data_IF_298992783232
#
_entry.id   IF_298992783232
#
_cell.length_a   1.000
_cell.length_b   1.000
_cell.length_c   1.000
_cell.angle_alpha   90.00
_cell.angle_beta   90.00
_cell.angle_gamma   90.00
#
_symmetry.space_group_name_H-M   'P 1'
#
loop_
_entity.id
_entity.type
_entity.pdbx_description
1 polymer ?
#
# COMPACT_ATOMS: atom_id res chain seq x y z
N UNK A 1 -24.86 4.69 9.73
CA UNK A 1 -23.55 3.97 8.96
C UNK A 1 -22.62 5.09 9.40
N UNK A 2 -21.05 4.79 9.29
CA UNK A 2 -20.01 5.93 9.73
C UNK A 2 -19.41 6.27 8.90
N UNK A 3 -19.60 5.85 7.30
CA UNK A 3 -18.95 6.16 6.39
C UNK A 3 -20.37 6.64 5.60
N UNK A 4 -19.68 7.60 4.97
CA UNK A 4 -21.10 8.10 3.20
C UNK A 4 -20.30 7.69 2.17
N UNK A 5 -18.77 7.68 2.11
CA UNK A 5 -18.49 7.43 0.55
C UNK A 5 -16.91 6.79 1.17
N UNK A 6 -16.03 6.32 -0.08
CA UNK A 6 -14.61 5.45 0.17
C UNK A 6 -14.20 6.05 -1.23
N UNK A 7 -12.73 6.50 -1.33
CA UNK A 7 -11.85 6.42 -2.10
C UNK A 7 -10.30 5.34 -1.54
N UNK A 8 -9.86 4.62 -2.19
CA UNK A 8 -8.85 3.78 -1.94
C UNK A 8 -7.78 4.24 -3.14
N UNK A 9 -6.99 4.21 -2.20
CA UNK A 9 -5.43 4.70 -3.55
C UNK A 9 -4.36 3.46 -3.61
N UNK A 10 -4.64 2.61 -5.04
CA UNK A 10 -3.96 1.77 -5.05
C UNK A 10 -4.27 0.08 -4.14
N UNK A 11 -4.80 -0.02 -3.66
CA UNK A 11 -5.21 -1.39 -2.52
C UNK A 11 -4.90 -2.38 -3.50
N UNK A 12 -3.68 -3.41 -2.50
CA UNK A 12 -3.87 -4.59 -2.96
C UNK A 12 -4.89 -5.33 -3.37
N UNK A 13 -6.07 -5.29 -3.84
CA UNK A 13 -7.21 -5.97 -4.49
C UNK A 13 -6.92 -7.27 -5.57
N UNK A 14 -5.81 -8.36 -4.86
CA UNK A 14 -6.01 -9.57 -5.86
C UNK A 14 -7.32 -9.55 -5.72
N UNK A 15 -7.33 -10.40 -7.13
CA UNK A 15 -9.01 -10.48 -7.73
C UNK A 15 -8.20 -11.70 -8.34
N UNK A 16 -9.46 -12.62 -9.14
CA UNK A 16 -9.87 -13.48 -9.91
C UNK A 16 -9.17 -15.03 -9.59
N UNK A 17 -8.12 -15.98 -10.08
CA UNK A 17 -7.53 -16.91 -10.47
C UNK A 17 -6.28 -16.35 -9.18
N UNK A 18 -5.75 -15.13 -9.33
CA UNK A 18 -4.59 -15.24 -8.99
C UNK A 18 -5.33 -14.88 -7.26
N UNK A 19 -6.41 -14.82 -6.65
CA UNK A 19 -6.85 -14.34 -4.99
C UNK A 19 -6.95 -15.87 -4.94
N UNK A 20 -7.28 -16.52 -5.54
CA UNK A 20 -8.03 -18.63 -5.31
C UNK A 20 -6.32 -18.85 -5.32
N UNK A 21 -5.07 -18.53 -5.95
CA UNK A 21 -4.02 -19.12 -5.77
C UNK A 21 -3.49 -18.89 -4.55
N UNK A 22 -3.96 -17.38 -4.44
CA UNK A 22 -2.98 -16.75 -3.10
C UNK A 22 -3.71 -17.51 -1.56
N UNK A 23 -5.09 -17.57 -1.65
CA UNK A 23 -5.84 -18.28 -0.61
C UNK A 23 -5.28 -19.92 0.04
N UNK A 24 -5.20 -20.29 -1.58
CA UNK A 24 -4.53 -21.46 -1.39
C UNK A 24 -2.99 -21.86 -0.84
N UNK A 25 -2.26 -21.03 -1.44
CA UNK A 25 -1.06 -20.54 -0.74
C UNK A 25 -1.03 -20.49 1.46
N UNK A 26 -2.16 -18.99 1.15
CA UNK A 26 -2.17 -19.04 2.62
C UNK A 26 -3.01 -20.33 3.44
N UNK A 27 -3.66 -20.57 3.28
CA UNK A 27 -3.90 -21.70 3.91
C UNK A 27 -2.95 -23.50 4.00
N UNK A 28 -2.21 -23.55 3.02
CA UNK A 28 -1.58 -24.57 3.08
C UNK A 28 0.07 -24.31 4.12
N UNK A 29 0.09 -22.69 3.99
CA UNK A 29 1.23 -22.30 5.05
C UNK A 29 2.28 -22.69 4.11
N UNK A 30 2.11 -22.60 2.50
CA UNK A 30 3.72 -22.56 1.84
C UNK A 30 4.26 -22.23 2.37
N UNK A 31 5.89 -23.04 2.35
CA UNK A 31 6.89 -21.98 2.76
C UNK A 31 7.62 -20.93 1.81
N UNK A 32 6.47 -20.79 0.23
CA UNK A 32 7.23 -20.29 -0.62
C UNK A 32 6.83 -18.75 -0.37
N UNK A 33 5.77 -19.09 0.27
CA UNK A 33 5.23 -17.10 0.96
C UNK A 33 5.97 -16.48 1.85
N UNK A 34 6.88 -17.12 2.66
CA UNK A 34 7.99 -16.69 3.27
C UNK A 34 9.00 -16.18 2.47
N UNK A 35 9.07 -16.60 1.44
CA UNK A 35 10.51 -16.27 0.52
C UNK A 35 10.33 -15.20 -0.49
N UNK A 36 9.03 -14.97 -0.89
CA UNK A 36 8.28 -14.44 -2.07
C UNK A 36 6.96 -13.06 -1.57
N UNK A 37 6.52 -12.78 -0.48
CA UNK A 37 5.68 -12.27 -0.31
C UNK A 37 6.54 -10.69 0.59
N UNK A 38 5.64 -9.45 0.36
CA UNK A 38 6.31 -8.52 1.10
C UNK A 38 6.94 -8.98 2.95
N UNK A 39 6.36 -9.86 3.63
CA UNK A 39 6.49 -10.06 5.03
C UNK A 39 7.85 -11.36 4.66
N UNK A 40 8.11 -11.40 3.61
CA UNK A 40 9.71 -11.91 3.74
C UNK A 40 10.46 -10.95 3.38
N UNK A 41 10.47 -10.29 2.73
CA UNK A 41 11.15 -8.69 2.62
C UNK A 41 11.49 -7.95 3.92
N UNK A 42 10.25 -7.77 4.39
CA UNK A 42 10.09 -6.79 5.60
C UNK A 42 10.91 -7.69 6.86
N UNK A 43 11.11 -9.23 6.78
CA UNK A 43 11.93 -9.86 7.69
C UNK A 43 13.42 -9.01 7.74
N UNK A 44 14.03 -9.03 6.75
CA UNK A 44 15.41 -9.11 6.28
C UNK A 44 15.62 -7.38 6.52
N UNK A 45 14.61 -5.98 6.14
CA UNK A 45 14.87 -4.97 5.95
C UNK A 45 16.07 -5.03 7.08
N UNK A 46 16.84 -3.67 7.25
CA UNK A 46 17.06 -2.94 8.34
C UNK A 46 15.83 -2.17 8.87
N UNK A 47 16.14 -1.81 10.57
CA UNK A 47 15.27 -1.49 11.27
C UNK A 47 15.83 -0.56 11.91
N UNK A 48 16.97 -0.51 11.74
CA UNK A 48 17.72 0.09 13.46
C UNK A 48 19.34 1.03 12.62
N UNK A 49 19.29 2.10 13.16
CA UNK A 49 20.11 3.20 12.45
C UNK A 49 20.95 3.97 13.34
N UNK A 50 21.89 4.40 12.77
CA UNK A 50 23.27 5.20 13.79
C UNK A 50 22.57 6.68 13.96
N UNK A 51 21.59 7.54 13.21
CA UNK A 51 20.96 8.55 13.36
C UNK A 51 20.26 8.50 12.23
N UNK A 52 19.33 9.70 12.38
CA UNK A 52 18.35 9.92 11.15
C UNK A 52 18.83 10.16 9.90
N UNK A 53 19.98 11.29 10.52
CA UNK A 53 20.89 11.44 9.05
C UNK A 53 21.24 10.31 8.12
N UNK A 54 21.53 9.28 8.48
CA UNK A 54 22.21 7.62 7.93
C UNK A 54 21.06 7.38 7.51
N UNK A 55 20.18 7.61 8.41
CA UNK A 55 18.88 6.50 7.63
C UNK A 55 18.38 7.05 6.58
N UNK A 56 18.31 8.91 6.65
CA UNK A 56 17.86 9.27 4.90
C UNK A 56 19.08 9.12 4.07
N UNK A 57 20.30 8.75 4.47
CA UNK A 57 20.73 9.11 3.25
C UNK A 57 20.96 7.54 2.42
N UNK A 58 20.71 6.31 3.55
CA UNK A 58 20.18 5.03 3.30
C UNK A 58 18.85 4.62 2.71
N UNK A 59 18.13 5.03 2.95
CA UNK A 59 16.75 5.77 2.55
C UNK A 59 16.54 5.88 1.35
N UNK A 60 16.52 6.76 1.14
CA UNK A 60 16.61 7.88 -0.52
C UNK A 60 17.58 7.18 -1.73
N UNK A 61 18.21 6.29 -1.77
CA UNK A 61 18.31 5.41 -2.58
C UNK A 61 17.53 4.22 -3.29
N UNK A 62 16.80 4.21 -2.37
CA UNK A 62 15.86 3.14 -2.46
C UNK A 62 14.71 3.08 -3.52
N UNK A 63 14.18 1.80 -3.83
CA UNK A 63 13.31 2.04 -5.06
C UNK A 63 12.09 2.76 -4.27
N UNK A 64 11.25 2.48 -3.69
CA UNK A 64 10.57 3.14 -3.30
C UNK A 64 10.49 4.66 -2.83
N UNK A 65 11.54 5.16 -2.19
CA UNK A 65 11.63 6.22 -1.51
C UNK A 65 12.07 7.17 -2.55
N UNK A 66 13.14 6.50 -3.60
CA UNK A 66 13.66 7.58 -4.48
C UNK A 66 12.62 8.43 -5.33
N UNK A 67 11.72 8.36 -5.46
CA UNK A 67 10.71 8.94 -5.70
C UNK A 67 9.78 9.20 -4.79
N UNK A 68 9.90 9.44 -3.84
CA UNK A 68 9.03 10.46 -2.96
C UNK A 68 9.89 12.30 -3.28
N UNK A 69 8.24 12.79 -2.84
CA UNK A 69 8.33 14.19 -3.00
C UNK A 69 9.03 14.56 -1.52
N UNK A 70 10.16 15.69 -1.83
CA UNK A 70 10.96 15.93 -1.13
C UNK A 70 10.44 15.94 0.52
N UNK A 71 9.41 16.73 0.66
CA UNK A 71 8.89 16.85 2.01
C UNK A 71 8.30 15.74 2.41
N UNK A 72 7.71 15.20 1.67
CA UNK A 72 6.82 13.30 2.24
C UNK A 72 8.45 12.97 2.30
N UNK A 73 9.35 12.66 2.14
CA UNK A 73 10.46 12.45 2.49
C UNK A 73 10.95 12.30 3.59
N UNK A 74 11.04 14.07 3.55
CA UNK A 74 11.66 14.55 5.40
C UNK A 74 10.53 14.31 6.31
N UNK A 75 8.88 14.16 6.22
CA UNK A 75 8.50 14.07 7.18
C UNK A 75 8.78 12.71 7.61
N UNK A 76 8.62 11.30 6.52
CA UNK A 76 9.19 9.97 7.06
C UNK A 76 10.21 9.72 7.51
N UNK A 77 11.37 10.57 7.35
CA UNK A 77 12.64 10.43 8.23
C UNK A 77 12.09 11.12 9.59
N UNK A 78 11.22 12.05 9.95
CA UNK A 78 11.06 12.91 11.12
C UNK A 78 10.22 11.98 11.68
N UNK A 79 9.33 11.26 11.34
CA UNK A 79 7.49 10.82 12.28
C UNK A 79 8.13 9.11 11.94
N UNK A 80 8.64 8.56 10.62
CA UNK A 80 8.85 6.88 10.74
C UNK A 80 9.66 6.26 11.77
N UNK A 81 10.79 7.13 12.42
CA UNK A 81 11.98 7.22 13.30
C UNK A 81 11.41 7.61 14.43
N UNK A 82 12.04 6.41 15.59
CA UNK A 82 11.90 6.66 17.06
C UNK A 82 13.23 6.51 17.35
N UNK A 83 13.70 7.23 18.48
CA UNK A 83 14.70 7.31 19.58
C UNK A 83 14.75 5.48 19.78
N UNK A 84 16.14 4.99 19.49
CA UNK A 84 16.15 3.24 20.06
C UNK A 84 17.31 4.16 22.16
N UNK A 85 16.73 3.84 22.88
CA UNK A 85 17.05 4.24 24.61
C UNK A 85 18.42 2.95 24.46
N UNK A 86 18.15 1.84 24.23
CA UNK A 86 18.79 0.62 24.35
C UNK A 86 19.86 0.54 23.43
N UNK A 87 19.66 0.42 22.21
CA UNK A 87 21.09 0.71 21.03
C UNK A 87 21.71 1.48 21.22
N UNK A 88 20.67 2.93 21.54
CA UNK A 88 21.23 4.48 20.21
C UNK A 88 20.39 4.46 18.99
N UNK A 89 21.02 5.79 19.00
CA UNK A 89 20.41 5.83 17.40
C UNK A 89 18.90 5.84 17.20
N UNK A 90 18.30 5.06 15.82
CA UNK A 90 16.79 5.43 15.59
C UNK A 90 16.63 4.27 15.23
N UNK A 91 15.52 4.07 15.16
CA UNK A 91 14.36 2.77 14.65
C UNK A 91 12.80 2.75 14.15
N UNK A 92 12.90 2.34 13.30
CA UNK A 92 11.30 2.10 12.51
C UNK A 92 9.71 2.21 14.07
N UNK A 93 9.37 3.23 13.83
CA UNK A 93 8.31 3.36 14.94
C UNK A 93 7.28 2.03 15.03
N UNK A 94 6.98 1.36 13.48
CA UNK A 94 6.40 0.51 13.16
C UNK A 94 7.16 -0.92 13.24
N UNK A 95 6.87 -1.75 14.20
CA UNK A 95 8.21 -2.88 14.22
C UNK A 95 7.50 -3.82 13.03
N UNK A 96 8.57 -4.50 12.68
CA UNK A 96 9.00 -5.12 11.24
C UNK A 96 7.56 -6.71 11.78
N UNK A 97 7.69 -6.83 12.96
CA UNK A 97 6.77 -8.07 13.44
C UNK A 97 5.13 -7.57 12.73
N UNK A 98 4.71 -6.31 13.06
CA UNK A 98 3.92 -5.82 13.06
C UNK A 98 3.35 -5.82 11.97
N UNK A 99 4.21 -5.10 10.67
CA UNK A 99 4.14 -5.17 9.24
C UNK A 99 4.27 -6.36 8.42
N UNK A 100 4.97 -7.33 9.08
CA UNK A 100 4.42 -8.73 8.65
C UNK A 100 3.24 -9.67 9.35
N UNK A 101 2.71 -9.18 10.08
CA UNK A 101 1.18 -9.69 10.57
C UNK A 101 -0.01 -8.96 9.82
N UNK A 102 0.32 -7.91 9.71
CA UNK A 102 -0.40 -7.10 8.58
C UNK A 102 -0.67 -7.83 7.35
N UNK A 103 0.28 -8.21 6.58
CA UNK A 103 0.87 -8.92 5.13
C UNK A 103 -0.15 -10.39 5.26
N UNK A 104 -0.07 -11.00 6.45
CA UNK A 104 -0.36 -12.34 6.94
C UNK A 104 -2.02 -12.06 6.62
N UNK A 105 -2.91 -10.78 7.14
CA UNK A 105 -3.76 -11.05 7.12
C UNK A 105 -4.74 -10.63 6.30
N UNK A 106 -4.06 -10.01 5.06
CA UNK A 106 -4.34 -9.64 3.84
C UNK A 106 -5.68 -10.50 3.30
N UNK A 107 -6.51 -10.15 2.99
CA UNK A 107 -7.70 -10.64 2.31
C UNK A 107 -7.45 -11.63 1.05
N UNK A 108 -8.12 -12.63 1.06
CA UNK A 108 -7.82 -13.40 -0.21
C UNK A 108 -8.91 -14.38 -0.78
N UNK A 109 -10.13 -13.84 -0.54
CA UNK A 109 -11.44 -14.17 -0.73
C UNK A 109 -11.65 -13.25 -1.52
N UNK A 110 -11.69 -12.45 -2.64
CA UNK A 110 -11.97 -11.99 -3.60
C UNK A 110 -12.45 -12.60 -4.99
N UNK A 111 -11.76 -13.69 -4.76
CA UNK A 111 -12.45 -14.95 -5.90
C UNK A 111 -13.88 -15.44 -5.25
N UNK A 112 -14.35 -15.42 -4.10
CA UNK A 112 -15.40 -15.59 -4.04
C UNK A 112 -17.06 -14.25 -4.70
N UNK A 113 -18.35 -15.13 -4.46
CA UNK A 113 -19.68 -13.74 -4.33
C UNK A 113 -18.85 -13.05 -3.42
N UNK A 114 -19.13 -11.98 -3.48
CA UNK A 114 -19.30 -10.71 -2.27
C UNK A 114 -20.37 -9.83 -2.96
N UNK A 115 -21.12 -9.28 -1.63
CA UNK A 115 -21.95 -7.88 -1.90
C UNK A 115 -20.93 -6.43 -2.41
N UNK A 116 -22.23 -6.41 -3.58
CA UNK A 116 -21.37 -4.59 -3.68
C UNK A 116 -21.46 -3.46 -2.48
N UNK A 117 -21.02 -2.83 -3.13
CA UNK A 117 -20.36 -1.48 -1.52
C UNK A 117 -21.90 -1.07 -1.38
N UNK A 118 -21.90 -0.30 -0.36
CA UNK A 118 -23.39 0.34 -0.32
C UNK A 118 -23.73 1.86 -0.37
N UNK A 119 -22.45 2.13 -0.44
CA UNK A 119 -21.73 3.42 -0.46
C UNK A 119 -21.34 4.04 -1.94
N UNK A 120 -20.78 4.95 -2.04
CA UNK A 120 -20.06 5.52 -3.27
C UNK A 120 -18.62 4.55 -2.99
N UNK A 121 -18.12 4.16 -3.66
CA UNK A 121 -16.72 4.04 -3.77
C UNK A 121 -15.77 4.74 -5.14
N UNK A 122 -14.85 4.99 -4.89
CA UNK A 122 -13.83 4.77 -6.55
C UNK A 122 -12.31 4.35 -6.10
N UNK A 123 -11.71 3.74 -7.29
CA UNK A 123 -10.60 3.18 -7.17
C UNK A 123 -8.99 4.43 -7.60
N UNK A 124 -8.06 4.56 -7.46
CA UNK A 124 -7.31 5.37 -7.63
C UNK A 124 -6.06 4.36 -7.61
N UNK A 125 -5.50 4.52 -8.93
CA UNK A 125 -4.53 3.12 -9.19
C UNK A 125 -3.49 3.66 -10.15
N UNK A 126 -2.25 3.21 -9.56
CA UNK A 126 -0.50 4.04 -10.17
C UNK A 126 -0.60 3.33 -11.58
N UNK A 127 -0.29 3.70 -12.68
CA UNK A 127 0.22 3.76 -13.70
C UNK A 127 1.19 2.23 -13.94
N UNK A 128 2.00 3.00 -13.24
CA UNK A 128 3.55 2.09 -13.02
C UNK A 128 3.43 0.98 -11.89
N UNK A 129 2.06 0.87 -11.38
CA UNK A 129 2.12 -0.23 -10.20
C UNK A 129 1.63 -1.71 -10.42
N UNK A 130 1.74 -2.44 -9.27
CA UNK A 130 1.73 -3.77 -9.65
C UNK A 130 0.62 -4.40 -10.43
N UNK A 131 -0.60 -3.50 -10.21
CA UNK A 131 -2.25 -3.75 -10.08
C UNK A 131 -2.58 -3.91 -11.48
N UNK A 132 -2.15 -2.46 -12.15
CA UNK A 132 -2.84 -2.14 -13.52
C UNK A 132 -2.57 -3.19 -14.35
N UNK A 133 -1.14 -3.79 -14.62
CA UNK A 133 -0.33 -4.40 -15.39
C UNK A 133 -1.49 -5.98 -15.74
N UNK A 134 -1.33 -6.35 -14.32
CA UNK A 134 -2.78 -7.45 -13.77
C UNK A 134 -3.75 -7.59 -14.30
N UNK A 135 -4.37 -6.07 -15.24
CA UNK A 135 -6.13 -5.56 -14.82
C UNK A 135 -6.85 -5.85 -13.84
N UNK A 136 -6.37 -5.98 -12.36
CA UNK A 136 -7.29 -5.78 -11.57
C UNK A 136 -8.30 -4.91 -10.72
N UNK A 137 -7.91 -3.97 -11.87
CA UNK A 137 -8.85 -2.56 -11.46
C UNK A 137 -10.25 -2.78 -12.11
N UNK A 138 -10.01 -2.93 -13.09
CA UNK A 138 -10.71 -3.52 -14.50
C UNK A 138 -11.84 -4.67 -13.77
N UNK A 139 -11.50 -5.59 -12.99
CA UNK A 139 -12.17 -6.97 -12.48
C UNK A 139 -12.37 -6.33 -11.29
N UNK A 140 -12.48 -5.51 -10.52
CA UNK A 140 -13.37 -4.63 -9.35
C UNK A 140 -14.16 -3.98 -10.21
N UNK A 141 -14.09 -3.26 -10.62
CA UNK A 141 -15.27 -2.72 -11.58
C UNK A 141 -15.98 -3.57 -12.25
N UNK A 142 -15.39 -4.76 -13.20
CA UNK A 142 -16.60 -5.51 -13.12
C UNK A 142 -17.26 -6.18 -12.31
N UNK A 143 -17.24 -6.62 -11.47
CA UNK A 143 -17.64 -7.39 -9.77
C UNK A 143 -18.52 -6.36 -9.30
N UNK A 144 -17.98 -5.16 -8.89
CA UNK A 144 -18.46 -4.63 -7.68
C UNK A 144 -19.24 -3.30 -8.39
N UNK A 145 -18.82 -2.61 -9.58
CA UNK A 145 -19.21 -1.71 -10.23
C UNK A 145 -18.74 -0.61 -9.52
N UNK A 146 -17.86 -0.64 -8.99
CA UNK A 146 -16.62 0.28 -8.41
C UNK A 146 -15.77 0.85 -9.30
N UNK A 147 -15.49 2.43 -10.14
CA UNK A 147 -15.13 3.12 -11.20
C UNK A 147 -13.61 3.35 -10.39
N UNK A 148 -12.73 3.36 -11.33
CA UNK A 148 -11.27 3.66 -11.54
C UNK A 148 -10.75 4.85 -11.87
N UNK A 149 -9.33 5.32 -11.41
CA UNK A 149 -8.87 6.13 -12.18
C UNK A 149 -6.99 5.89 -12.13
N UNK A 150 -6.96 6.08 -13.08
CA UNK A 150 -5.60 6.14 -13.38
C UNK A 150 -4.84 6.87 -12.92
N UNK A 151 -3.89 7.17 -12.73
CA UNK A 151 -2.76 8.02 -12.42
C UNK A 151 -1.25 8.06 -12.46
N UNK A 152 -0.42 8.96 -13.16
CA UNK A 152 0.86 8.58 -13.15
C UNK A 152 1.51 8.59 -12.16
N UNK A 153 3.07 7.25 -11.77
CA UNK A 153 3.63 7.31 -10.84
C UNK A 153 3.49 6.19 -10.01
N UNK A 154 4.61 5.07 -8.82
CA UNK A 154 4.49 4.31 -8.61
C UNK A 154 3.81 3.76 -7.70
N UNK A 155 3.29 2.72 -7.48
CA UNK A 155 2.23 2.34 -6.43
C UNK A 155 2.33 3.51 -4.91
N UNK A 156 3.01 4.33 -5.27
CA UNK A 156 3.68 4.90 -3.41
C UNK A 156 2.98 6.49 -4.30
N UNK A 157 2.53 6.75 -5.23
CA UNK A 157 1.98 7.98 -5.75
C UNK A 157 1.43 8.95 -4.99
N UNK A 158 0.77 8.98 -3.84
CA UNK A 158 0.33 9.78 -2.95
C UNK A 158 1.45 10.45 -2.15
N UNK A 159 2.65 9.70 -2.04
CA UNK A 159 3.93 10.44 -1.29
C UNK A 159 4.77 11.03 -2.53
N UNK A 160 4.75 10.63 -3.95
CA UNK A 160 5.70 10.85 -4.96
C UNK A 160 5.09 11.99 -5.53
N UNK A 161 3.42 12.05 -5.86
CA UNK A 161 2.82 13.98 -6.25
C UNK A 161 1.96 14.12 -5.09
N UNK A 162 2.35 14.57 -4.09
CA UNK A 162 0.66 14.96 -2.97
C UNK A 162 0.43 15.81 -3.28
N UNK A 163 0.38 16.73 -4.00
CA UNK A 163 -0.62 18.05 -4.07
C UNK A 163 -1.47 17.80 -5.37
N UNK A 164 -0.97 16.91 -6.33
CA UNK A 164 -1.79 16.09 -7.56
C UNK A 164 -2.61 15.02 -7.13
N UNK A 165 -2.57 14.46 -6.19
CA UNK A 165 -3.39 13.35 -5.62
C UNK A 165 -4.17 14.38 -4.40
N UNK A 166 -3.64 15.20 -3.68
CA UNK A 166 -4.90 15.85 -3.22
C UNK A 166 -5.90 16.74 -3.79
N UNK A 167 -5.17 17.90 -5.09
CA UNK A 167 -6.15 17.91 -5.98
C UNK A 167 -7.23 17.00 -6.45
N UNK A 168 -6.66 15.62 -7.00
CA UNK A 168 -7.65 14.73 -7.43
C UNK A 168 -8.75 14.61 -6.16
N UNK A 169 -8.23 13.70 -5.08
CA UNK A 169 -9.31 13.17 -4.06
C UNK A 169 -10.06 14.46 -3.96
N UNK A 170 -10.23 16.00 -3.59
CA UNK A 170 -10.95 16.94 -3.21
C UNK A 170 -11.88 16.73 -4.61
N UNK A 171 -11.57 16.69 -6.08
CA UNK A 171 -12.58 16.68 -6.84
C UNK A 171 -13.57 15.26 -7.31
N UNK A 172 -13.22 13.90 -6.40
CA UNK A 172 -13.82 12.84 -6.24
C UNK A 172 -14.73 12.92 -5.31
N UNK A 173 -14.50 13.60 -3.75
CA UNK A 173 -15.30 13.64 -2.82
C UNK A 173 -16.29 14.44 -3.17
N UNK A 174 -15.97 15.79 -4.20
CA UNK A 174 -17.46 16.09 -4.98
C UNK A 174 -18.03 15.66 -5.58
N UNK A 175 -17.43 14.91 -6.76
CA UNK A 175 -18.43 14.03 -7.71
C UNK A 175 -19.03 13.15 -7.19
N UNK A 176 -18.81 12.07 -5.89
CA UNK A 176 -19.10 11.29 -4.89
C UNK A 176 -20.41 11.71 -3.99
N UNK A 177 -20.46 13.19 -3.88
CA UNK A 177 -21.32 13.77 -2.80
C UNK A 177 -22.25 14.51 -3.54
N UNK A 178 -22.38 14.42 -5.48
CA UNK A 178 -23.66 14.95 -6.09
C UNK A 178 -24.74 14.17 -6.30
#
# INVERSE_FOLDING_TARGET
ELFSQMIMLDPPMIMGKEAFALHIAKTFRLKALDKMSPAGLSKRRRDHWDSREQAAELLRPKGFYQDFDADCFQAYIDYALQDDPIRGGVELTIPKRDEVAVFRTNPSLWWLPQAKPKIPVHLVVAEKGPFLARKFPQQVQKKFGIPFTVVDGGHMFPLEQPDQVASLLKQLIQQQSA
#
